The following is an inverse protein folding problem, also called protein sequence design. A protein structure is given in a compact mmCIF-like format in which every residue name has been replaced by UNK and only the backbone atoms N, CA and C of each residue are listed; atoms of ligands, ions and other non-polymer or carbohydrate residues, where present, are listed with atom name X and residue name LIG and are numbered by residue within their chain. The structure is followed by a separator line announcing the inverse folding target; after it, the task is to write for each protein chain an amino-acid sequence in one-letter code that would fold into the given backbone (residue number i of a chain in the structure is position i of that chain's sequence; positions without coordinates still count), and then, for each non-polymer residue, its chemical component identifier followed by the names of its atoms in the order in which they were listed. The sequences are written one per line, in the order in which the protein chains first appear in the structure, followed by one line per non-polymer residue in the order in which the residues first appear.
data_IF_209981166837
#
_entry.id   IF_209981166837
#
_cell.length_a   1.000
_cell.length_b   1.000
_cell.length_c   1.000
_cell.angle_alpha   90.00
_cell.angle_beta   90.00
_cell.angle_gamma   90.00
#
_symmetry.space_group_name_H-M   'P 1'
#
loop_
_entity.id
_entity.type
_entity.pdbx_description
1 polymer ?
#
# COMPACT_ATOMS: atom_id res chain seq x y z
N UNK A 1 -8.03 12.61 -13.50
CA UNK A 1 -6.17 12.70 -13.29
C UNK A 1 -5.70 11.48 -12.96
N UNK A 2 -5.14 10.98 -13.58
CA UNK A 2 -3.93 9.77 -13.06
C UNK A 2 -2.74 10.39 -12.05
N UNK A 3 -2.47 9.22 -11.60
CA UNK A 3 -0.83 9.11 -10.87
C UNK A 3 -0.28 8.96 -11.25
N UNK A 4 1.49 10.16 -11.67
CA UNK A 4 2.23 9.92 -12.78
C UNK A 4 3.21 8.38 -11.86
N UNK A 5 3.84 7.68 -13.06
CA UNK A 5 4.37 6.40 -12.61
C UNK A 5 5.65 6.56 -11.98
N UNK A 6 6.10 7.65 -11.42
CA UNK A 6 7.10 8.07 -10.33
C UNK A 6 6.97 8.14 -9.29
N UNK A 7 5.56 8.96 -9.55
CA UNK A 7 4.98 9.31 -8.39
C UNK A 7 4.13 8.22 -7.31
N UNK A 8 3.58 7.41 -8.19
CA UNK A 8 2.78 6.06 -7.75
C UNK A 8 3.44 5.75 -6.05
N UNK A 9 2.72 4.85 -5.13
CA UNK A 9 3.63 4.30 -4.36
C UNK A 9 4.10 3.48 -4.36
N UNK A 10 5.23 2.87 -4.10
CA UNK A 10 5.90 1.35 -4.23
C UNK A 10 5.36 0.92 -2.77
N UNK A 11 5.22 -0.19 -2.86
CA UNK A 11 5.16 -1.49 -1.70
C UNK A 11 5.16 -2.80 -1.86
N UNK A 12 6.41 -3.14 -1.40
CA UNK A 12 7.07 -4.75 -1.76
C UNK A 12 6.45 -5.81 -0.21
N UNK A 13 6.35 -6.73 -0.28
CA UNK A 13 6.23 -8.07 0.40
C UNK A 13 7.33 -8.35 0.98
N UNK A 14 8.13 -8.85 -0.64
CA UNK A 14 9.53 -9.15 -0.47
C UNK A 14 10.72 -8.12 -1.16
N UNK A 15 12.03 -8.27 -1.37
CA UNK A 15 12.50 -7.35 -2.30
C UNK A 15 11.71 -7.52 -3.87
N UNK A 16 12.52 -6.57 -4.58
CA UNK A 16 12.20 -6.17 -5.73
C UNK A 16 12.93 -7.18 -6.48
N UNK A 17 12.11 -7.82 -7.67
CA UNK A 17 13.12 -8.53 -8.44
C UNK A 17 14.41 -7.89 -9.28
N UNK A 18 15.26 -8.79 -9.31
CA UNK A 18 16.32 -8.28 -10.52
C UNK A 18 15.74 -7.43 -11.38
N UNK A 19 16.79 -6.46 -12.50
CA UNK A 19 15.73 -5.33 -13.52
C UNK A 19 16.43 -6.89 -14.84
N UNK A 20 16.21 -7.91 -14.33
CA UNK A 20 16.27 -9.24 -15.65
C UNK A 20 14.67 -9.19 -15.69
N UNK A 21 14.03 -9.12 -14.73
CA UNK A 21 12.71 -9.65 -15.16
C UNK A 21 11.81 -8.71 -16.34
N UNK A 22 12.38 -7.31 -16.58
CA UNK A 22 11.80 -6.30 -17.05
C UNK A 22 12.65 -6.58 -18.87
N UNK A 23 13.86 -7.56 -18.78
CA UNK A 23 14.82 -7.12 -19.96
C UNK A 23 14.13 -7.98 -21.29
N UNK A 24 13.27 -9.16 -21.03
CA UNK A 24 12.79 -9.65 -22.01
C UNK A 24 10.84 -9.54 -21.68
N UNK A 25 10.35 -8.89 -21.65
CA UNK A 25 8.97 -9.45 -21.37
C UNK A 25 8.07 -9.80 -22.21
N UNK A 26 8.12 -9.99 -23.55
CA UNK A 26 7.63 -11.00 -24.23
C UNK A 26 7.83 -12.76 -23.94
N UNK A 27 9.07 -12.96 -23.38
CA UNK A 27 9.11 -14.44 -23.23
C UNK A 27 9.02 -14.53 -21.21
N UNK A 28 8.17 -13.45 -20.70
CA UNK A 28 7.88 -13.70 -19.55
C UNK A 28 6.51 -14.55 -19.26
N UNK A 29 6.52 -15.76 -18.40
CA UNK A 29 6.01 -16.67 -18.78
C UNK A 29 4.30 -16.81 -17.30
N UNK A 30 3.62 -17.05 -17.76
CA UNK A 30 2.27 -16.93 -16.48
C UNK A 30 1.77 -18.88 -16.70
N UNK A 31 1.90 -18.82 -15.89
CA UNK A 31 1.15 -20.72 -15.84
C UNK A 31 -0.30 -20.44 -14.99
N UNK A 32 -1.12 -21.56 -15.37
CA UNK A 32 -2.71 -20.86 -15.55
C UNK A 32 -3.05 -23.04 -15.39
N UNK A 33 -4.00 -22.95 -13.79
CA UNK A 33 -4.37 -24.62 -13.05
C UNK A 33 -5.68 -24.31 -12.85
N UNK A 34 -6.18 -25.53 -13.32
CA UNK A 34 -7.77 -25.23 -12.42
C UNK A 34 -8.64 -24.63 -13.52
N UNK A 35 -8.68 -24.82 -14.79
CA UNK A 35 -8.86 -25.12 -16.22
C UNK A 35 -9.46 -26.11 -16.88
N UNK A 36 -10.10 -26.41 -17.57
CA UNK A 36 -9.93 -27.38 -18.57
C UNK A 36 -8.78 -28.12 -19.44
N UNK A 37 -8.17 -26.38 -19.81
CA UNK A 37 -7.18 -26.96 -20.56
C UNK A 37 -6.39 -25.94 -19.37
N UNK A 38 -4.85 -26.58 -18.74
CA UNK A 38 -3.93 -26.42 -18.42
C UNK A 38 -2.63 -26.09 -19.19
N UNK A 39 -1.81 -24.52 -19.00
CA UNK A 39 -1.08 -24.40 -20.19
C UNK A 39 -0.18 -23.37 -19.68
N UNK A 40 1.20 -23.06 -19.99
CA UNK A 40 1.82 -22.18 -19.76
C UNK A 40 2.02 -21.50 -21.14
N UNK A 41 1.60 -19.59 -20.66
CA UNK A 41 1.32 -18.74 -21.54
C UNK A 41 2.92 -17.88 -21.43
N UNK A 42 3.42 -17.48 -22.49
CA UNK A 42 4.31 -15.70 -22.62
C UNK A 42 3.67 -15.29 -22.82
N UNK A 43 4.27 -13.71 -22.45
CA UNK A 43 2.99 -12.67 -22.39
C UNK A 43 2.77 -11.91 -23.88
N UNK A 44 3.64 -12.91 -24.78
CA UNK A 44 3.49 -12.49 -26.26
C UNK A 44 2.25 -13.34 -26.70
N UNK A 45 1.88 -14.45 -25.94
CA UNK A 45 0.76 -14.73 -26.36
C UNK A 45 -0.59 -14.54 -25.73
N UNK A 46 -0.01 -14.31 -24.45
CA UNK A 46 -1.50 -13.38 -24.09
C UNK A 46 -1.95 -12.33 -24.92
N UNK A 47 -0.79 -11.33 -25.12
CA UNK A 47 -1.50 -9.86 -25.83
C UNK A 47 -1.73 -10.69 -27.14
N UNK A 48 -2.13 -11.95 -27.70
CA UNK A 48 -2.81 -12.24 -28.83
C UNK A 48 -4.51 -12.88 -28.24
N UNK A 49 -4.84 -12.85 -27.11
CA UNK A 49 -5.85 -13.43 -26.52
C UNK A 49 -7.02 -11.91 -26.16
N UNK A 50 -6.52 -11.02 -25.97
CA UNK A 50 -7.19 -9.84 -26.33
C UNK A 50 -6.78 -9.16 -25.24
N UNK A 51 -7.41 -7.64 -25.18
CA UNK A 51 -7.01 -6.12 -24.62
C UNK A 51 -7.87 -5.80 -24.31
N UNK A 52 -7.89 -5.14 -22.62
CA UNK A 52 -9.01 -4.16 -22.81
C UNK A 52 -8.27 -3.25 -21.30
N UNK A 53 -8.65 -1.90 -21.26
CA UNK A 53 -8.52 -0.70 -19.90
C UNK A 53 -9.10 -0.61 -19.52
N UNK A 54 -8.42 -0.38 -18.39
CA UNK A 54 -9.15 0.12 -17.19
C UNK A 54 -8.20 1.53 -15.96
N UNK A 55 -9.42 2.03 -15.68
CA UNK A 55 -8.82 3.15 -14.64
C UNK A 55 -9.27 2.83 -12.90
N UNK A 56 -8.50 2.66 -11.99
CA UNK A 56 -8.56 2.14 -10.88
C UNK A 56 -7.44 3.06 -10.21
N UNK A 57 -8.26 2.64 -8.57
CA UNK A 57 -7.24 2.86 -7.86
C UNK A 57 -6.78 1.86 -7.25
N UNK A 58 -5.26 2.35 -7.00
CA UNK A 58 -4.82 0.58 -5.95
C UNK A 58 -4.57 1.52 -5.06
N UNK A 59 -4.76 1.32 -3.34
CA UNK A 59 -4.58 1.96 -1.90
C UNK A 59 -4.07 0.59 -1.29
N UNK A 60 -2.99 0.91 -0.71
CA UNK A 60 -2.50 0.07 0.59
C UNK A 60 -3.46 -0.08 1.36
N UNK A 61 -3.71 -1.69 2.41
CA UNK A 61 -4.43 -2.09 3.32
C UNK A 61 -4.38 -0.93 4.41
N UNK A 62 -2.64 -1.00 4.47
CA UNK A 62 -2.53 0.28 5.42
C UNK A 62 -2.15 1.85 5.42
N UNK A 63 -3.16 2.72 4.43
CA UNK A 63 -3.53 3.64 4.64
C UNK A 63 -4.12 3.96 5.36
N UNK A 64 -3.26 5.27 6.22
CA UNK A 64 -3.98 5.63 7.25
C UNK A 64 -3.77 5.02 8.56
N UNK A 65 -3.14 4.38 8.73
CA UNK A 65 -1.92 3.43 9.50
C UNK A 65 -1.89 4.13 10.41
N UNK A 66 -1.15 5.85 10.31
CA UNK A 66 -0.22 6.53 11.26
C UNK A 66 -1.37 6.89 12.24
N UNK A 67 -2.90 6.90 12.21
CA UNK A 67 -3.93 7.28 12.84
C UNK A 67 -4.13 6.62 13.77
N UNK A 68 -3.89 4.85 14.23
CA UNK A 68 -3.84 4.30 15.69
C UNK A 68 -3.34 4.63 16.37
N UNK A 69 -3.26 4.89 17.35
CA UNK A 69 -2.68 5.23 19.06
C UNK A 69 -1.66 3.97 19.52
N UNK A 70 -2.58 2.33 19.49
CA UNK A 70 -1.65 1.82 19.76
C UNK A 70 -0.64 1.37 18.96
N UNK A 71 -0.19 2.34 17.77
CA UNK A 71 0.73 2.09 17.23
C UNK A 71 1.09 0.82 16.25
N UNK A 72 0.23 0.10 15.51
CA UNK A 72 0.11 -0.93 14.76
C UNK A 72 1.47 -1.37 13.83
N UNK A 73 1.93 -2.70 13.99
CA UNK A 73 3.36 -2.62 12.97
C UNK A 73 3.04 -2.32 11.38
N UNK A 74 4.18 -1.99 10.91
CA UNK A 74 4.18 -2.06 9.52
C UNK A 74 4.36 -0.58 8.95
N UNK A 75 4.31 0.08 7.88
CA UNK A 75 4.58 1.25 7.61
C UNK A 75 3.46 1.98 8.06
N UNK A 76 4.00 3.23 8.83
CA UNK A 76 3.42 4.07 9.26
C UNK A 76 2.44 4.83 7.85
N UNK A 77 1.78 4.69 7.44
CA UNK A 77 1.13 5.43 5.88
C UNK A 77 0.06 6.29 6.34
N UNK A 78 0.11 7.99 6.25
CA UNK A 78 -1.06 8.70 6.32
C UNK A 78 -1.87 8.55 4.65
N UNK A 79 -2.18 9.22 3.94
CA UNK A 79 -3.00 9.33 2.65
C UNK A 79 -2.03 8.81 1.56
N UNK A 80 -0.77 8.86 1.75
CA UNK A 80 0.40 9.03 0.74
C UNK A 80 0.29 7.33 -0.52
N UNK A 81 -0.20 6.07 0.21
CA UNK A 81 0.14 4.68 0.17
C UNK A 81 -1.64 4.70 -0.83
N UNK A 82 -1.69 5.52 -1.59
CA UNK A 82 -2.92 5.32 -2.75
C UNK A 82 -2.97 6.07 -4.18
N UNK A 83 -3.00 5.22 -5.18
CA UNK A 83 -2.81 6.03 -6.05
C UNK A 83 -3.82 5.85 -7.43
N UNK A 84 -4.34 6.74 -8.42
CA UNK A 84 -4.57 6.10 -9.31
C UNK A 84 -4.09 5.86 -11.38
N UNK A 85 -3.93 4.97 -11.68
CA UNK A 85 -4.00 4.96 -12.62
C UNK A 85 -4.29 3.90 -14.06
N UNK A 86 -4.33 4.03 -15.34
CA UNK A 86 -5.36 3.31 -16.23
C UNK A 86 -4.28 1.84 -16.33
N UNK A 87 -4.74 0.92 -16.78
CA UNK A 87 -4.15 -0.13 -16.76
C UNK A 87 -4.93 -1.07 -18.21
N UNK A 88 -3.60 -1.27 -18.96
CA UNK A 88 -3.41 -1.91 -19.97
C UNK A 88 -3.38 -3.68 -20.23
N UNK A 89 -4.44 -4.36 -20.20
CA UNK A 89 -4.11 -6.33 -20.03
C UNK A 89 -5.13 -6.34 -21.11
N UNK A 90 -4.87 -8.10 -20.43
CA UNK A 90 -5.74 -9.17 -20.70
C UNK A 90 -7.29 -9.09 -19.40
N UNK A 91 -8.53 -9.22 -19.93
CA UNK A 91 -9.27 -9.61 -18.84
C UNK A 91 -8.98 -11.02 -18.20
N UNK A 92 -9.26 -11.46 -17.15
CA UNK A 92 -8.96 -12.76 -16.50
C UNK A 92 -9.79 -13.64 -17.84
N UNK A 93 -11.36 -12.89 -17.63
CA UNK A 93 -12.51 -13.65 -18.58
C UNK A 93 -12.03 -14.61 -19.76
N UNK A 94 -11.47 -13.65 -20.68
CA UNK A 94 -10.85 -14.09 -21.44
C UNK A 94 -10.13 -15.26 -21.44
N UNK A 95 -8.74 -14.93 -21.04
CA UNK A 95 -8.07 -16.40 -20.50
C UNK A 95 -8.27 -17.46 -20.13
N UNK A 96 -9.81 -17.43 -19.58
CA UNK A 96 -10.31 -18.73 -19.01
C UNK A 96 -11.33 -19.11 -19.89
N UNK A 97 -12.03 -18.51 -20.66
CA UNK A 97 -12.95 -19.07 -22.21
C UNK A 97 -11.74 -19.17 -23.13
N UNK A 98 -10.49 -18.90 -23.35
CA UNK A 98 -9.12 -19.60 -23.87
C UNK A 98 -8.91 -21.21 -23.96
N UNK A 99 -8.88 -21.06 -22.32
CA UNK A 99 -8.94 -22.64 -21.68
C UNK A 99 -10.21 -23.53 -21.46
N UNK A 100 -11.18 -22.87 -22.09
CA UNK A 100 -12.67 -23.79 -22.28
C UNK A 100 -13.47 -23.99 -21.16
N UNK A 101 -12.86 -23.08 -20.34
CA UNK A 101 -13.50 -22.37 -18.99
C UNK A 101 -13.40 -23.40 -17.51
N UNK A 102 -13.91 -23.04 -16.77
CA UNK A 102 -13.27 -23.47 -14.89
C UNK A 102 -13.36 -25.17 -15.22
N UNK A 103 -12.66 -25.72 -13.65
CA UNK A 103 -13.20 -26.64 -13.70
C UNK A 103 -14.05 -26.56 -12.72
N UNK A 104 -14.91 -27.64 -12.37
CA UNK A 104 -16.31 -27.69 -11.34
C UNK A 104 -15.61 -27.29 -10.26
N UNK A 105 -16.09 -26.52 -9.09
CA UNK A 105 -16.18 -26.18 -7.70
C UNK A 105 -14.88 -25.48 -7.73
N UNK A 106 -14.92 -24.63 -8.31
CA UNK A 106 -13.69 -23.17 -8.16
C UNK A 106 -14.09 -22.52 -8.01
N UNK A 107 -13.94 -21.82 -6.83
CA UNK A 107 -14.74 -20.70 -6.03
C UNK A 107 -13.13 -19.50 -5.71
N UNK A 108 -12.18 -19.68 -5.87
CA UNK A 108 -11.26 -18.95 -5.64
C UNK A 108 -10.26 -18.66 -7.03
N UNK A 109 -9.80 -17.38 -6.87
CA UNK A 109 -8.59 -17.62 -7.89
C UNK A 109 -7.35 -17.35 -7.80
N UNK A 110 -6.59 -18.14 -7.38
CA UNK A 110 -5.29 -17.45 -6.33
C UNK A 110 -4.06 -17.28 -7.11
N UNK A 111 -3.42 -16.25 -6.99
CA UNK A 111 -2.39 -15.56 -7.66
C UNK A 111 -1.09 -15.52 -7.28
N UNK A 112 -0.14 -16.11 -7.50
CA UNK A 112 0.84 -16.02 -6.73
C UNK A 112 2.30 -14.97 -7.76
N UNK A 113 2.85 -14.66 -7.08
CA UNK A 113 4.05 -13.38 -7.45
C UNK A 113 5.16 -14.40 -8.21
N UNK A 114 6.19 -13.81 -8.66
CA UNK A 114 7.41 -15.05 -9.43
C UNK A 114 8.70 -14.21 -8.14
N UNK A 115 8.91 -13.43 -7.50
CA UNK A 115 9.51 -13.02 -6.35
C UNK A 115 10.38 -13.64 -6.01
N UNK A 116 11.99 -13.48 -6.24
CA UNK A 116 12.68 -15.01 -5.39
C UNK A 116 12.51 -14.77 -3.79
N UNK A 117 12.47 -15.77 -3.29
CA UNK A 117 12.49 -16.26 -2.07
C UNK A 117 13.83 -16.25 -1.62
N UNK A 118 14.28 -15.21 0.00
CA UNK A 118 15.21 -15.49 0.35
C UNK A 118 15.35 -16.85 1.21
N UNK A 119 17.05 -17.58 0.97
CA UNK A 119 17.21 -18.49 1.35
C UNK A 119 17.02 -18.73 2.56
N UNK A 120 16.66 -20.06 3.11
CA UNK A 120 16.08 -20.60 4.11
C UNK A 120 14.87 -20.05 4.82
N UNK A 121 14.45 -19.32 4.04
CA UNK A 121 12.95 -19.02 4.53
C UNK A 121 11.95 -20.09 4.14
N UNK A 122 10.69 -20.35 5.33
CA UNK A 122 9.82 -21.37 4.79
C UNK A 122 9.30 -20.53 3.53
N UNK A 123 8.45 -21.20 2.68
CA UNK A 123 8.00 -20.91 1.55
C UNK A 123 6.30 -20.37 1.63
N UNK A 124 5.33 -21.23 2.78
CA UNK A 124 4.57 -20.65 3.29
C UNK A 124 4.02 -19.52 4.27
N UNK A 125 5.73 -19.17 4.76
CA UNK A 125 5.59 -17.80 5.52
C UNK A 125 5.82 -16.71 4.32
N UNK A 126 6.34 -17.01 3.63
CA UNK A 126 6.92 -15.89 2.46
C UNK A 126 6.66 -15.24 1.21
N UNK A 127 5.95 -16.77 1.07
CA UNK A 127 5.19 -16.65 -0.94
C UNK A 127 4.03 -15.43 -1.12
N UNK A 128 4.41 -14.72 -1.42
CA UNK A 128 3.43 -13.57 -2.21
C UNK A 128 2.35 -13.99 -3.02
N UNK A 129 1.36 -14.62 -2.38
CA UNK A 129 0.52 -15.59 -2.90
C UNK A 129 -1.41 -14.64 -2.16
N UNK A 130 -2.22 -14.84 -3.30
CA UNK A 130 -3.47 -14.03 -2.61
C UNK A 130 -4.53 -15.18 -3.22
N UNK A 131 -5.79 -15.08 -2.70
CA UNK A 131 -6.74 -15.80 -3.05
C UNK A 131 -8.00 -14.67 -3.21
N UNK A 132 -8.63 -14.36 -3.87
CA UNK A 132 -10.26 -13.78 -4.76
C UNK A 132 -10.94 -14.61 -4.91
N UNK A 133 -12.07 -13.91 -4.18
CA UNK A 133 -13.48 -14.57 -5.14
C UNK A 133 -13.14 -14.77 -6.48
N UNK A 134 -13.77 -15.66 -6.83
CA UNK A 134 -13.66 -16.54 -8.77
C UNK A 134 -14.55 -15.76 -9.76
N UNK A 135 -16.27 -15.50 -8.81
CA UNK A 135 -16.89 -14.28 -9.53
C UNK A 135 -16.08 -12.83 -9.86
N UNK A 136 -15.35 -12.09 -8.61
CA UNK A 136 -14.45 -10.94 -9.01
C UNK A 136 -12.73 -11.29 -9.85
N UNK A 137 -13.01 -12.43 -10.09
CA UNK A 137 -11.68 -12.62 -11.36
C UNK A 137 -12.03 -12.56 -12.33
N UNK A 138 -13.54 -12.86 -12.80
CA UNK A 138 -14.79 -13.01 -14.22
C UNK A 138 -14.80 -11.92 -14.43
N UNK A 139 -15.59 -11.28 -13.25
CA UNK A 139 -16.19 -9.95 -13.43
C UNK A 139 -15.16 -8.87 -14.49
N UNK A 140 -14.08 -8.38 -13.73
CA UNK A 140 -13.34 -7.17 -14.32
C UNK A 140 -11.81 -7.35 -13.85
N UNK A 141 -11.28 -8.25 -13.38
CA UNK A 141 -9.61 -8.00 -13.12
C UNK A 141 -8.77 -8.42 -14.19
N UNK A 142 -8.10 -8.05 -14.26
CA UNK A 142 -7.00 -7.91 -15.77
C UNK A 142 -5.41 -8.13 -15.61
N UNK A 143 -4.59 -9.03 -16.17
CA UNK A 143 -3.74 -8.77 -16.10
C UNK A 143 -2.91 -8.48 -17.09
N UNK A 144 -2.38 -7.12 -16.74
CA UNK A 144 -1.68 -5.75 -16.94
C UNK A 144 -0.43 -5.94 -17.31
N UNK A 145 -0.16 -5.41 -18.22
CA UNK A 145 1.38 -5.09 -18.98
C UNK A 145 1.69 -4.14 -18.94
N UNK A 146 0.58 -2.89 -19.16
CA UNK A 146 0.46 -1.75 -19.18
C UNK A 146 0.47 -0.71 -18.13
N UNK A 147 1.15 0.61 -17.90
CA UNK A 147 0.42 1.54 -16.75
C UNK A 147 0.47 2.65 -17.48
N UNK A 148 -0.70 3.51 -17.18
CA UNK A 148 -0.48 5.06 -17.77
C UNK A 148 0.22 5.03 -19.37
N UNK A 149 -0.13 3.98 -19.81
CA UNK A 149 0.74 4.12 -21.40
C UNK A 149 1.78 3.72 -21.81
N UNK A 150 2.71 3.36 -20.62
CA UNK A 150 3.87 2.97 -20.83
C UNK A 150 3.84 1.63 -20.48
N UNK A 151 4.96 0.85 -20.76
CA UNK A 151 5.26 -1.17 -20.32
C UNK A 151 5.38 -0.77 -18.93
N UNK A 152 4.54 -1.88 -17.87
CA UNK A 152 4.60 -1.89 -16.26
C UNK A 152 5.94 -1.75 -15.89
N UNK A 153 6.15 -0.82 -14.85
CA UNK A 153 7.40 -0.47 -14.39
C UNK A 153 7.77 -1.39 -13.40
N UNK A 154 9.28 -2.62 -13.57
CA UNK A 154 9.54 -3.10 -12.62
C UNK A 154 8.86 -2.88 -10.84
N UNK A 155 9.20 -2.11 -10.57
CA UNK A 155 8.71 -1.66 -9.20
C UNK A 155 7.06 -1.46 -8.98
N UNK A 156 6.64 -1.00 -10.28
CA UNK A 156 5.35 -1.46 -10.06
C UNK A 156 4.72 -3.07 -10.43
N UNK A 157 5.70 -3.78 -10.36
CA UNK A 157 5.15 -5.22 -10.68
C UNK A 157 5.50 -5.85 -11.81
N UNK A 158 5.69 -5.05 -13.01
CA UNK A 158 6.52 -5.39 -14.38
C UNK A 158 6.72 -6.78 -14.35
N UNK A 159 6.99 -7.96 -15.57
CA UNK A 159 6.51 -7.09 -17.30
C UNK A 159 4.95 -7.93 -16.95
N UNK A 160 4.31 -8.27 -15.53
CA UNK A 160 3.03 -8.58 -15.68
C UNK A 160 2.18 -8.61 -14.46
N UNK A 161 1.10 -8.21 -14.06
CA UNK A 161 0.61 -8.02 -12.89
C UNK A 161 -0.73 -8.29 -12.86
N UNK A 162 -1.60 -8.77 -11.68
CA UNK A 162 -2.85 -8.50 -11.63
C UNK A 162 -3.17 -7.33 -10.96
N UNK A 163 -4.05 -7.00 -11.79
CA UNK A 163 -4.79 -5.97 -11.21
C UNK A 163 -5.94 -6.03 -10.66
N UNK A 164 -6.73 -6.32 -9.36
CA UNK A 164 -7.87 -6.39 -9.41
C UNK A 164 -8.78 -4.96 -8.85
N UNK A 165 -9.36 -4.63 -9.66
CA UNK A 165 -10.38 -3.48 -9.40
C UNK A 165 -11.08 -3.12 -8.07
N UNK A 166 -11.01 -2.13 -7.37
CA UNK A 166 -11.94 -1.76 -6.40
C UNK A 166 -11.51 -2.82 -4.91
N UNK A 167 -10.19 -3.59 -5.15
CA UNK A 167 -9.56 -4.25 -3.92
C UNK A 167 -8.03 -3.85 -3.34
N UNK A 168 -7.96 -3.65 -2.22
CA UNK A 168 -6.84 -3.63 -1.69
C UNK A 168 -5.57 -4.07 -2.66
N UNK A 169 -4.85 -2.70 -2.37
CA UNK A 169 -3.47 -3.38 -3.25
C UNK A 169 -2.53 -4.33 -3.23
N UNK A 170 -3.02 -5.36 -1.22
CA UNK A 170 -2.40 -6.57 -0.98
C UNK A 170 -2.87 -7.98 -2.34
N UNK A 171 -4.25 -7.57 -3.03
CA UNK A 171 -4.43 -8.49 -3.59
C UNK A 171 -4.30 -8.29 -4.74
N UNK A 172 -3.47 -7.34 -5.62
CA UNK A 172 -2.99 -7.42 -6.65
C UNK A 172 -1.55 -7.38 -6.73
N UNK A 173 -1.57 -9.02 -7.43
CA UNK A 173 -0.08 -9.31 -7.20
C UNK A 173 0.57 -8.92 -8.43
N UNK A 174 1.77 -8.37 -8.02
CA UNK A 174 3.37 -7.96 -8.75
C UNK A 174 3.88 -9.35 -9.71
N UNK A 175 4.80 -9.20 -10.30
CA UNK A 175 5.25 -10.55 -11.41
C UNK A 175 4.45 -11.24 -11.79
N UNK A 176 3.54 -11.53 -11.99
CA UNK A 176 2.48 -12.59 -11.66
C UNK A 176 2.77 -13.86 -12.61
N UNK A 177 3.07 -15.10 -11.91
CA UNK A 177 4.07 -16.32 -12.36
C UNK A 177 2.90 -17.70 -12.68
N UNK A 178 1.67 -17.53 -11.66
CA UNK A 178 1.30 -18.77 -12.00
C UNK A 178 -0.83 -17.82 -11.77
N UNK A 179 -1.57 -18.39 -12.38
CA UNK A 179 -3.05 -18.35 -11.55
C UNK A 179 -3.51 -19.84 -11.47
N UNK A 180 -4.24 -19.67 -10.24
CA UNK A 180 -4.48 -21.34 -10.25
C UNK A 180 -6.39 -20.99 -9.77
N UNK A 181 -7.17 -21.64 -10.40
CA UNK A 181 -8.86 -21.39 -10.18
C UNK A 181 -8.40 -22.88 -8.87
N UNK A 182 -9.02 -22.08 -7.44
CA UNK A 182 -8.98 -23.57 -6.90
C UNK A 182 -10.34 -23.65 -5.82
N UNK A 183 -10.79 -24.28 -5.20
CA UNK A 183 -11.79 -24.97 -4.06
C UNK A 183 -11.87 -24.14 -2.91
N UNK A 184 -10.51 -23.81 -2.22
CA UNK A 184 -10.04 -23.18 -1.28
C UNK A 184 -9.19 -22.02 -1.41
N UNK A 185 -9.17 -21.41 -0.02
CA UNK A 185 -8.25 -19.68 -0.40
C UNK A 185 -6.85 -20.91 -0.40
N UNK A 186 -5.35 -20.18 -0.44
CA UNK A 186 -3.87 -20.38 -0.02
C UNK A 186 -3.91 -20.39 1.18
N UNK A 187 -2.98 -21.28 1.63
CA UNK A 187 -2.55 -21.90 2.85
C UNK A 187 -1.31 -20.61 2.52
N UNK A 188 -0.55 -19.92 1.96
CA UNK A 188 0.39 -18.94 2.23
C UNK A 188 -0.26 -17.74 3.38
N UNK A 189 0.79 -17.62 4.52
CA UNK A 189 0.99 -16.57 5.76
C UNK A 189 0.20 -15.34 5.03
N UNK A 190 0.47 -14.77 3.72
CA UNK A 190 -0.32 -13.49 3.62
C UNK A 190 -1.55 -13.24 3.29
N UNK A 191 -2.00 -14.73 3.29
CA UNK A 191 -3.65 -14.81 2.70
C UNK A 191 -4.06 -15.31 4.19
N UNK A 192 -3.50 -16.48 4.71
CA UNK A 192 -4.19 -17.06 6.06
C UNK A 192 -4.28 -17.17 6.99
N UNK A 193 -3.47 -15.96 7.33
CA UNK A 193 -3.03 -15.43 8.73
C UNK A 193 -2.71 -13.65 8.61
N UNK A 194 -2.30 -13.31 7.59
CA UNK A 194 -1.83 -11.88 7.21
C UNK A 194 -3.40 -11.13 6.14
N UNK A 195 -2.90 -9.61 6.21
CA UNK A 195 -4.29 -9.13 5.81
C UNK A 195 -5.25 -9.34 6.28
N UNK A 196 -5.73 -10.26 7.81
CA UNK A 196 -7.21 -10.26 8.09
C UNK A 196 -7.54 -9.20 8.86
N UNK A 197 -8.72 -8.95 8.81
CA UNK A 197 -9.25 -8.10 10.05
C UNK A 197 -9.86 -8.27 11.13
N UNK A 198 -9.02 -7.97 12.24
CA UNK A 198 -8.94 -8.55 13.08
C UNK A 198 -8.85 -7.66 14.50
N UNK A 199 -9.98 -7.95 15.95
CA UNK A 199 -9.54 -6.97 16.90
C UNK A 199 -7.90 -6.76 17.74
N UNK A 200 -7.78 -5.52 17.78
CA UNK A 200 -5.91 -5.82 18.98
C UNK A 200 -6.20 -6.87 19.73
N UNK A 201 -5.05 -7.18 20.04
CA UNK A 201 -4.02 -8.44 21.08
C UNK A 201 -4.87 -9.66 19.87
N UNK A 202 -5.45 -9.47 18.83
CA UNK A 202 -5.83 -11.26 18.77
C UNK A 202 -4.67 -11.41 17.24
N UNK A 203 -4.30 -12.64 17.24
CA UNK A 203 -3.33 -13.93 16.68
C UNK A 203 -4.60 -13.30 15.00
N UNK A 204 -3.98 -13.42 13.48
CA UNK A 204 -4.49 -13.85 12.12
C UNK A 204 -5.19 -15.10 12.20
N UNK A 205 -6.07 -14.81 11.41
CA UNK A 205 -6.93 -16.59 11.59
C UNK A 205 -7.71 -16.77 10.15
N UNK A 206 -7.98 -17.73 9.59
CA UNK A 206 -8.61 -17.91 8.37
C UNK A 206 -9.97 -17.48 8.19
N UNK A 207 -10.83 -17.43 9.02
CA UNK A 207 -11.97 -17.51 9.56
C UNK A 207 -12.55 -15.88 9.71
N UNK A 208 -11.34 -15.08 9.77
CA UNK A 208 -11.25 -13.54 9.66
C UNK A 208 -11.46 -12.77 8.80
N UNK A 209 -12.16 -11.69 8.31
CA UNK A 209 -12.52 -10.96 7.08
C UNK A 209 -11.29 -10.86 6.78
N UNK A 210 -11.09 -11.34 5.22
CA UNK A 210 -9.96 -11.04 4.34
C UNK A 210 -10.19 -9.37 3.84
N UNK A 211 -9.20 -8.80 3.99
CA UNK A 211 -8.84 -7.32 3.35
C UNK A 211 -8.78 -7.75 1.40
N UNK A 212 -10.12 -7.79 1.09
CA UNK A 212 -10.74 -7.40 -0.15
C UNK A 212 -11.03 -6.27 -0.74
N UNK A 213 -12.07 -6.16 -0.91
CA UNK A 213 -13.03 -4.55 -1.26
C UNK A 213 -12.31 -3.50 -0.35
N UNK A 214 -12.01 -2.56 -0.83
CA UNK A 214 -11.64 -0.79 -0.72
C UNK A 214 -13.19 -0.58 0.09
N UNK A 215 -12.87 -0.11 1.53
CA UNK A 215 -13.84 0.91 1.87
C UNK A 215 -14.22 2.11 0.82
N UNK A 216 -15.51 3.65 1.05
CA UNK A 216 -15.27 4.26 0.65
C UNK A 216 -14.72 5.34 1.47
N UNK A 217 -13.66 6.03 1.21
CA UNK A 217 -13.12 7.02 1.12
C UNK A 217 -12.78 8.31 0.37
N UNK A 218 -12.24 9.61 1.20
CA UNK A 218 -12.14 10.98 0.51
C UNK A 218 -11.10 11.44 1.37
N UNK A 219 -10.55 12.07 0.65
CA UNK A 219 -9.24 13.19 1.85
C UNK A 219 -9.10 14.43 0.71
N UNK A 220 -8.64 15.62 1.07
CA UNK A 220 -8.61 17.23 0.82
C UNK A 220 -6.69 16.66 0.86
N UNK A 221 -6.59 17.14 -0.51
CA UNK A 221 -5.24 16.95 -1.13
C UNK A 221 -4.16 18.50 -0.84
N UNK A 222 -4.85 19.85 -0.74
CA UNK A 222 -4.36 20.84 -0.42
C UNK A 222 -5.58 22.04 -0.58
N UNK A 223 -5.13 23.52 -0.62
CA UNK A 223 -4.04 23.87 -0.20
C UNK A 223 -3.41 23.56 1.52
N UNK A 224 -2.35 23.97 1.80
CA UNK A 224 -2.14 23.19 3.17
C UNK A 224 -1.67 21.97 3.67
N UNK A 225 -1.85 20.86 2.67
CA UNK A 225 -1.35 19.95 3.52
C UNK A 225 0.00 19.20 3.52
N UNK A 226 0.99 20.05 2.34
CA UNK A 226 2.59 19.98 3.32
C UNK A 226 2.73 21.09 4.40
N UNK A 227 2.02 21.42 5.27
CA UNK A 227 2.24 22.31 6.54
C UNK A 227 2.42 23.72 6.20
N UNK A 228 2.18 24.18 4.87
CA UNK A 228 2.43 25.31 4.41
C UNK A 228 1.20 26.20 4.72
N UNK A 229 1.40 27.35 5.57
CA UNK A 229 0.21 28.63 5.78
C UNK A 229 -0.11 29.19 4.32
N UNK A 230 -1.68 29.29 4.67
CA UNK A 230 -2.24 29.86 3.44
C UNK A 230 -3.15 31.01 3.90
N UNK A 231 -2.88 32.35 2.91
CA UNK A 231 -3.47 33.55 3.68
C UNK A 231 -5.05 33.30 3.82
N UNK A 232 -5.76 34.49 4.53
CA UNK A 232 -7.03 33.68 5.34
C UNK A 232 -7.68 34.65 4.51
N UNK A 233 -9.15 34.32 4.48
CA UNK A 233 -10.13 34.48 3.24
C UNK A 233 -10.97 33.37 3.05
N UNK A 234 -11.11 33.22 1.53
CA UNK A 234 -12.08 32.35 0.44
C UNK A 234 -10.87 31.40 -0.14
N UNK A 235 -10.53 30.59 0.43
CA UNK A 235 -9.74 29.02 0.46
C UNK A 235 -10.47 28.50 -0.99
N UNK A 236 -10.13 27.82 -2.19
CA UNK A 236 -10.23 26.69 -2.48
C UNK A 236 -9.56 25.61 -2.27
N UNK A 237 -10.06 24.25 -1.97
CA UNK A 237 -9.58 23.45 -1.36
C UNK A 237 -9.92 22.74 -2.54
N UNK A 238 -8.86 21.10 -2.91
CA UNK A 238 -9.84 20.25 -3.65
C UNK A 238 -9.04 18.87 -3.27
N UNK A 239 -9.42 17.90 -3.61
CA UNK A 239 -9.41 16.58 -3.13
C UNK A 239 -9.76 15.23 -4.25
N UNK A 240 -9.97 14.12 -3.32
CA UNK A 240 -9.93 12.90 -3.95
C UNK A 240 -10.88 11.98 -3.24
N UNK A 241 -11.86 11.26 -4.12
CA UNK A 241 -13.43 10.04 -3.52
C UNK A 241 -12.81 9.08 -4.16
N UNK A 242 -13.17 8.16 -3.63
CA UNK A 242 -13.29 6.41 -4.49
C UNK A 242 -14.10 5.86 -3.72
N UNK A 243 -14.53 4.49 -3.96
CA UNK A 243 -14.97 3.20 -3.65
C UNK A 243 -14.06 2.36 -4.16
N UNK A 244 -14.71 0.87 -3.30
CA UNK A 244 -14.02 -0.32 -3.67
C UNK A 244 -15.39 -1.14 -4.56
N UNK A 245 -16.21 -0.59 -5.07
CA UNK A 245 -17.44 -0.98 -5.80
C UNK A 245 -18.15 0.04 -6.50
N UNK A 246 -18.92 0.38 -5.65
CA UNK A 246 -20.10 1.53 -6.14
C UNK A 246 -19.12 3.07 -6.85
N UNK A 247 -19.88 3.37 -7.75
CA UNK A 247 -18.73 4.77 -7.76
C UNK A 247 -19.38 5.53 -6.86
N UNK A 248 -19.00 6.47 -6.65
CA UNK A 248 -19.00 7.90 -5.41
C UNK A 248 -19.92 8.75 -6.70
N UNK A 249 -21.29 8.90 -5.74
CA UNK A 249 -22.26 9.73 -6.04
C UNK A 249 -21.99 11.23 -5.13
N UNK A 250 -21.38 11.35 -4.62
CA UNK A 250 -21.29 12.68 -3.71
C UNK A 250 -20.25 13.02 -2.92
N UNK A 251 -19.64 13.96 -2.38
CA UNK A 251 -18.37 14.48 -1.71
C UNK A 251 -19.15 15.71 -0.42
N UNK A 252 -19.40 15.53 0.20
CA UNK A 252 -19.51 16.62 1.58
C UNK A 252 -18.50 16.86 2.22
N UNK A 253 -18.48 18.81 2.40
CA UNK A 253 -17.40 18.73 3.14
C UNK A 253 -17.67 19.95 4.34
N UNK A 254 -16.84 19.78 5.64
CA UNK A 254 -16.85 20.57 6.89
C UNK A 254 -15.77 21.16 7.32
N UNK A 255 -15.43 22.92 7.72
CA UNK A 255 -15.02 23.08 8.54
C UNK A 255 -15.17 23.44 10.19
N UNK A 256 -16.65 23.05 10.85
CA UNK A 256 -17.04 23.04 11.90
C UNK A 256 -16.75 22.10 12.67
N UNK A 257 -15.78 20.71 12.53
CA UNK A 257 -15.37 19.80 13.06
C UNK A 257 -17.00 18.32 12.78
N UNK A 258 -17.55 18.80 11.92
CA UNK A 258 -18.25 18.07 11.20
C UNK A 258 -19.99 18.09 11.60
N UNK A 259 -20.29 18.98 12.11
CA UNK A 259 -21.31 19.58 12.14
C UNK A 259 -22.52 20.20 11.25
N UNK A 260 -21.67 20.82 10.53
CA UNK A 260 -22.46 20.80 9.61
C UNK A 260 -21.48 20.44 7.72
N UNK A 261 -22.46 20.04 6.82
CA UNK A 261 -22.12 19.58 5.62
C UNK A 261 -22.68 20.19 4.81
N UNK A 262 -21.41 20.78 3.32
CA UNK A 262 -22.20 21.43 2.21
C UNK A 262 -21.70 20.32 1.29
N UNK A 263 -21.86 20.12 0.34
CA UNK A 263 -21.73 19.66 -0.83
C UNK A 263 -20.31 20.04 -1.57
N UNK A 264 -19.66 19.08 -1.88
CA UNK A 264 -18.54 19.68 -2.67
C UNK A 264 -18.83 19.01 -4.84
N UNK A 265 -18.09 20.32 -5.49
CA UNK A 265 -18.49 20.18 -6.46
C UNK A 265 -17.85 18.88 -7.26
N UNK A 266 -18.07 17.88 -7.60
CA UNK A 266 -17.36 16.65 -8.92
C UNK A 266 -16.86 17.71 -10.01
N UNK A 267 -15.35 17.23 -10.11
CA UNK A 267 -14.49 17.93 -10.78
C UNK A 267 -13.93 16.56 -12.23
N UNK A 268 -13.60 16.89 -13.20
CA UNK A 268 -13.46 16.23 -14.30
C UNK A 268 -14.00 14.82 -14.99
N UNK A 269 -13.90 14.29 -16.09
CA UNK A 269 -14.55 13.16 -16.19
C UNK A 269 -14.53 11.94 -15.55
N UNK A 270 -15.48 11.44 -15.78
CA UNK A 270 -16.01 9.80 -14.74
C UNK A 270 -14.87 9.25 -15.89
N UNK A 271 -13.83 8.40 -14.76
CA UNK A 271 -13.11 7.56 -15.41
C UNK A 271 -13.63 6.01 -15.36
N UNK A 272 -14.46 5.75 -14.59
CA UNK A 272 -15.14 4.66 -14.24
C UNK A 272 -15.27 4.24 -12.60
N UNK A 273 -16.00 3.28 -12.35
CA UNK A 273 -16.44 3.37 -10.83
C UNK A 273 -15.42 2.71 -9.81
N UNK A 274 -14.27 2.48 -10.46
CA UNK A 274 -13.14 1.94 -9.54
C UNK A 274 -11.97 3.50 -9.84
N UNK A 275 -12.43 4.36 -10.32
CA UNK A 275 -11.56 5.25 -10.62
C UNK A 275 -11.54 6.45 -8.85
N UNK A 276 -10.92 7.07 -9.07
CA UNK A 276 -11.14 8.22 -8.34
C UNK A 276 -11.56 9.85 -8.67
N UNK A 277 -12.46 10.09 -8.05
CA UNK A 277 -13.23 11.36 -8.66
C UNK A 277 -12.50 12.52 -7.51
N UNK A 278 -11.94 13.47 -8.45
CA UNK A 278 -11.89 14.78 -8.12
C UNK A 278 -12.86 15.43 -7.57
N UNK A 279 -12.68 16.08 -6.73
CA UNK A 279 -13.99 17.13 -6.08
C UNK A 279 -13.09 18.71 -5.85
N UNK A 280 -13.51 19.49 -5.75
CA UNK A 280 -13.38 21.30 -5.02
C UNK A 280 -14.70 21.65 -4.29
N UNK A 281 -14.21 22.09 -3.36
CA UNK A 281 -15.24 23.51 -2.98
C UNK A 281 -14.40 24.86 -2.35
N UNK A 282 -15.19 25.58 -1.94
CA UNK A 282 -14.70 27.02 -1.55
C UNK A 282 -15.26 26.99 -0.29
N UNK A 283 -14.12 27.40 1.02
CA UNK A 283 -14.54 27.68 2.27
C UNK A 283 -13.96 28.86 2.61
N UNK A 284 -14.61 30.10 3.94
CA UNK A 284 -13.78 31.63 4.22
C UNK A 284 -13.09 30.69 5.47
N UNK A 285 -11.69 31.27 5.69
CA UNK A 285 -10.88 30.97 6.54
C UNK A 285 -10.82 31.93 7.44
N UNK A 286 -10.98 32.15 8.67
CA UNK A 286 -10.30 33.40 9.59
C UNK A 286 -9.07 32.96 9.90
N UNK A 287 -8.17 34.29 10.03
CA UNK A 287 -6.96 33.58 10.76
C UNK A 287 -7.00 32.61 11.69
N UNK A 288 -5.58 32.16 11.84
CA UNK A 288 -5.86 30.76 12.66
C UNK A 288 -5.42 29.30 12.66
N UNK A 289 -5.98 28.22 13.12
CA UNK A 289 -5.40 26.52 12.74
C UNK A 289 -7.16 26.27 12.74
N UNK A 290 -6.72 25.47 11.35
CA UNK A 290 -8.47 25.11 11.09
C UNK A 290 -8.39 23.74 10.84
N UNK A 291 -9.53 22.74 11.13
CA UNK A 291 -9.47 21.64 10.66
C UNK A 291 -10.77 21.18 9.22
N UNK A 292 -10.36 21.30 7.90
CA UNK A 292 -10.90 20.51 7.08
C UNK A 292 -11.48 19.38 6.70
N UNK A 293 -12.76 19.48 6.38
CA UNK A 293 -13.05 17.80 6.48
C UNK A 293 -13.64 17.36 5.03
N UNK A 294 -13.18 16.68 4.46
CA UNK A 294 -14.19 15.61 3.52
C UNK A 294 -14.94 14.53 3.86
N UNK A 295 -16.44 13.99 3.64
CA UNK A 295 -17.07 12.60 3.43
C UNK A 295 -17.07 12.44 2.07
N UNK A 296 -17.32 10.95 1.72
CA UNK A 296 -17.65 10.89 0.44
C UNK A 296 -18.81 9.56 0.74
N UNK A 297 -19.18 9.62 -0.24
CA UNK A 297 -20.88 8.44 -0.27
C UNK A 297 -20.87 7.80 -1.36
N UNK A 298 -20.76 6.64 -1.77
CA UNK A 298 -20.86 6.02 -3.08
C UNK A 298 -22.56 5.69 -3.63
N UNK A 299 -22.80 5.18 -4.57
CA UNK A 299 -24.01 4.65 -4.74
C UNK A 299 -25.10 3.51 -4.87
N UNK A 300 -24.30 2.83 -3.79
CA UNK A 300 -25.06 2.08 -2.84
C UNK A 300 -25.84 2.57 -1.23
N UNK A 301 -25.14 3.72 -1.57
CA UNK A 301 -25.18 4.33 0.20
C UNK A 301 -24.86 4.23 1.23
N UNK A 302 -23.43 3.86 0.99
CA UNK A 302 -22.34 3.84 2.01
C UNK A 302 -21.62 4.86 2.29
N UNK A 303 -21.47 5.56 3.41
CA UNK A 303 -21.01 6.84 3.54
C UNK A 303 -19.61 6.43 4.49
N UNK A 304 -18.65 7.37 4.34
CA UNK A 304 -17.35 7.43 5.01
C UNK A 304 -18.05 7.72 6.29
N UNK A 305 -17.23 7.04 7.18
CA UNK A 305 -17.85 7.13 9.05
C UNK A 305 -17.01 8.12 9.58
N UNK A 306 -17.24 8.48 10.70
CA UNK A 306 -16.67 9.87 11.49
C UNK A 306 -15.41 9.25 11.98
N UNK A 307 -15.21 7.95 12.67
CA UNK A 307 -14.77 7.28 13.07
C UNK A 307 -14.00 5.60 12.65
N UNK A 308 -12.98 5.24 13.02
CA UNK A 308 -12.27 4.45 12.67
C UNK A 308 -12.80 2.95 13.04
N UNK A 309 -12.43 2.01 12.76
CA UNK A 309 -12.57 0.45 12.60
C UNK A 309 -11.07 0.20 13.60
N UNK A 310 -11.03 0.25 14.55
CA UNK A 310 -10.15 -0.26 15.68
C UNK A 310 -9.90 -1.93 15.16
N UNK A 311 -8.44 -2.11 14.59
CA UNK A 311 -7.86 -3.04 14.57
C UNK A 311 -6.31 -3.38 14.62
N UNK A 312 -6.31 -4.51 14.88
CA UNK A 312 -4.70 -5.35 15.48
C UNK A 312 -3.31 -4.35 14.34
N UNK A 313 -4.05 -4.44 12.76
CA UNK A 313 -2.80 -3.99 12.19
C UNK A 313 -3.08 -2.72 11.58
N UNK A 314 -4.11 -1.95 11.88
CA UNK A 314 -4.22 -0.76 11.39
C UNK A 314 -4.52 -0.60 9.99
N UNK A 315 -5.43 -1.52 9.80
CA UNK A 315 -6.39 -1.66 8.25
C UNK A 315 -7.42 -0.97 7.85
N UNK A 316 -7.75 -0.83 6.66
CA UNK A 316 -8.90 0.20 6.17
C UNK A 316 -9.23 0.95 6.30
N UNK A 317 -8.34 2.03 7.64
CA UNK A 317 -8.93 3.58 8.09
C UNK A 317 -9.31 4.02 6.68
N UNK A 318 -10.86 4.14 6.86
CA UNK A 318 -11.39 5.39 6.04
C UNK A 318 -12.32 6.22 7.09
N UNK A 319 -12.22 6.71 8.35
CA UNK A 319 -12.15 7.62 8.81
C UNK A 319 -12.25 9.03 8.51
N UNK A 320 -13.45 9.77 8.45
CA UNK A 320 -13.19 11.27 7.67
C UNK A 320 -12.53 12.25 8.67
N UNK A 321 -12.84 12.03 10.00
CA UNK A 321 -11.97 12.42 11.11
C UNK A 321 -10.88 12.20 11.22
N UNK A 322 -10.01 11.30 10.96
CA UNK A 322 -8.88 10.91 10.86
C UNK A 322 -8.14 12.08 9.52
N UNK A 323 -8.72 11.70 8.61
CA UNK A 323 -8.08 12.25 7.08
C UNK A 323 -8.38 13.60 7.06
N UNK A 324 -8.96 14.33 8.22
CA UNK A 324 -9.18 16.22 8.38
C UNK A 324 -7.77 16.69 8.27
N UNK A 325 -7.97 17.26 7.33
CA UNK A 325 -6.64 18.29 6.60
C UNK A 325 -6.41 19.47 7.48
N UNK A 326 -5.45 19.38 8.75
CA UNK A 326 -4.97 20.44 9.67
C UNK A 326 -4.52 21.60 8.42
N UNK A 327 -4.71 23.12 8.94
CA UNK A 327 -4.59 24.10 8.12
C UNK A 327 -4.58 25.50 8.38
N UNK A 328 -3.00 26.28 8.73
CA UNK A 328 -3.01 26.91 9.11
C UNK A 328 -3.31 28.55 8.05
N UNK A 329 -4.39 29.46 8.64
CA UNK A 329 -4.61 30.67 7.94
C UNK A 329 -3.40 31.98 8.40
N UNK A 330 -2.91 32.42 7.86
CA UNK A 330 -2.06 33.29 8.43
C UNK A 330 -2.14 34.79 7.10
N UNK A 331 -2.16 35.93 7.80
CA UNK A 331 -2.16 37.56 7.13
C UNK A 331 -0.46 37.61 6.76
N UNK A 332 0.40 36.35 7.02
CA UNK A 332 1.82 36.47 6.80
C UNK A 332 2.39 35.46 5.66
N UNK A 333 1.25 34.60 5.14
CA UNK A 333 1.45 33.89 4.54
C UNK A 333 1.48 34.37 2.84
N UNK A 334 2.71 34.02 2.16
CA UNK A 334 2.35 34.63 0.62
C UNK A 334 1.52 34.37 -0.26
N UNK A 335 0.66 34.69 -0.87
CA UNK A 335 0.04 33.83 -1.83
C UNK A 335 0.66 33.36 -2.78
N UNK A 336 1.30 31.89 -3.04
CA UNK A 336 1.63 31.37 -4.21
C UNK A 336 1.04 31.94 -5.40
N UNK A 337 1.71 32.50 -6.34
CA UNK A 337 1.44 32.38 -7.55
C UNK A 337 2.05 31.40 -8.31
N UNK A 338 1.42 30.11 -8.47
CA UNK A 338 1.63 29.20 -9.22
C UNK A 338 1.81 29.44 -10.90
N UNK A 339 2.37 29.98 -11.42
CA UNK A 339 3.07 29.72 -12.45
C UNK A 339 3.90 28.57 -13.21
N UNK A 340 3.65 27.81 -13.37
CA UNK A 340 4.13 26.18 -13.83
C UNK A 340 5.23 26.67 -13.87
N UNK A 341 6.35 26.74 -13.00
CA UNK A 341 7.94 26.79 -13.41
C UNK A 341 8.20 25.11 -13.63
N UNK A 342 8.41 25.16 -15.28
CA UNK A 342 9.81 23.79 -15.89
C UNK A 342 10.93 23.74 -14.41
N UNK A 343 10.74 22.69 -13.83
CA UNK A 343 11.63 22.50 -12.67
C UNK A 343 12.52 21.23 -13.79
N UNK A 344 13.70 21.65 -13.87
CA UNK A 344 14.32 21.02 -14.76
C UNK A 344 15.11 19.99 -13.48
N UNK A 345 15.26 18.96 -13.43
CA UNK A 345 15.89 17.48 -12.43
C UNK A 345 17.17 17.85 -12.01
N UNK A 346 17.26 18.75 -10.64
CA UNK A 346 18.56 18.63 -9.91
C UNK A 346 19.00 17.00 -9.67
N UNK A 347 20.37 16.90 -9.79
CA UNK A 347 20.42 15.41 -9.35
C UNK A 347 20.55 15.76 -7.92
N UNK A 348 20.93 14.39 -7.03
CA UNK A 348 20.58 14.35 -5.74
C UNK A 348 22.37 15.12 -5.06
N UNK A 349 22.39 15.08 -4.14
CA UNK A 349 23.73 15.32 -3.77
C UNK A 349 23.87 14.37 -3.23
N UNK A 350 25.36 14.12 -3.55
CA UNK A 350 26.25 13.07 -3.07
C UNK A 350 26.08 13.09 -1.52
N UNK A 351 26.23 11.80 -1.18
CA UNK A 351 26.22 11.59 0.56
C UNK A 351 27.65 11.69 1.07
N UNK A 352 27.40 13.06 2.04
CA UNK A 352 28.66 13.45 3.35
C UNK A 352 28.46 12.54 3.99
N UNK A 353 29.67 11.82 4.00
CA UNK A 353 30.06 10.88 5.17
C UNK A 353 29.79 11.23 6.39
N UNK A 354 29.60 10.73 7.49
CA UNK A 354 28.74 10.81 8.61
C UNK A 354 29.91 11.23 10.15
N UNK A 355 29.54 11.85 10.62
CA UNK A 355 30.51 12.19 11.89
C UNK A 355 29.68 12.12 13.05
N UNK A 356 30.09 11.37 14.30
CA UNK A 356 29.80 11.67 15.62
C UNK A 356 28.55 10.06 15.56
N UNK A 357 29.09 9.18 16.21
CA UNK A 357 28.82 8.10 17.26
C UNK A 357 28.07 8.56 18.23
N UNK A 358 26.63 8.85 18.88
CA UNK A 358 26.53 8.92 20.18
C UNK A 358 26.55 7.60 20.76
N UNK A 359 27.64 7.28 21.55
CA UNK A 359 27.93 5.97 22.69
C UNK A 359 26.58 5.14 22.85
N UNK A 360 26.09 4.05 22.40
CA UNK A 360 25.23 3.23 22.53
C UNK A 360 25.60 2.90 24.01
N UNK A 361 24.37 2.80 25.22
CA UNK A 361 24.18 2.28 26.04
C UNK A 361 24.41 0.97 26.80
N UNK A 362 24.59 0.84 27.49
CA UNK A 362 24.68 -0.80 27.45
C UNK A 362 23.64 -2.08 27.57
N UNK A 363 22.14 -1.29 27.46
CA UNK A 363 21.27 -2.20 27.11
C UNK A 363 21.11 -1.99 25.16
N UNK A 364 21.51 -1.07 24.66
CA UNK A 364 21.75 -1.05 23.46
C UNK A 364 22.72 -1.74 22.23
N UNK A 365 23.95 -1.99 23.38
CA UNK A 365 24.72 -2.74 22.61
C UNK A 365 24.42 -4.36 22.95
N UNK A 366 23.84 -4.80 24.04
CA UNK A 366 23.15 -6.06 23.95
C UNK A 366 22.14 -6.14 22.85
N UNK A 367 21.22 -5.48 22.54
CA UNK A 367 20.22 -5.58 21.20
C UNK A 367 21.28 -5.41 20.10
N UNK A 368 21.91 -4.76 19.77
CA UNK A 368 22.95 -4.44 18.75
C UNK A 368 23.24 -5.70 18.30
N UNK A 369 24.31 -6.61 19.48
CA UNK A 369 24.74 -8.11 19.44
C UNK A 369 23.35 -9.08 19.43
N UNK A 370 22.49 -9.16 19.74
CA UNK A 370 21.28 -10.15 19.80
C UNK A 370 20.85 -9.66 17.78
N UNK A 371 20.56 -8.43 17.88
CA UNK A 371 19.97 -8.20 16.17
C UNK A 371 21.23 -9.04 15.24
N UNK A 372 22.55 -8.65 15.64
CA UNK A 372 23.90 -9.73 14.39
C UNK A 372 23.67 -11.15 14.26
N UNK A 373 23.63 -11.30 15.31
CA UNK A 373 23.99 -13.07 16.12
C UNK A 373 22.87 -13.94 16.76
N UNK A 374 21.89 -13.48 17.11
CA UNK A 374 20.58 -14.09 17.19
C UNK A 374 19.48 -14.60 16.81
N UNK A 375 19.49 -13.85 15.44
CA UNK A 375 18.58 -13.91 14.73
C UNK A 375 18.08 -14.77 13.60
N UNK A 376 17.29 -16.05 13.43
CA UNK A 376 17.35 -16.28 12.04
C UNK A 376 16.02 -16.32 11.49
N UNK A 377 15.75 -16.31 10.06
CA UNK A 377 16.81 -15.28 9.53
C UNK A 377 17.36 -14.12 10.13
N UNK A 378 18.51 -13.22 9.68
CA UNK A 378 19.28 -12.47 10.29
C UNK A 378 18.48 -11.24 10.03
N UNK A 379 18.53 -10.12 10.86
CA UNK A 379 18.22 -9.08 10.36
C UNK A 379 18.78 -8.11 9.77
N UNK A 380 19.82 -8.43 9.74
CA UNK A 380 20.39 -7.60 8.13
C UNK A 380 20.54 -8.11 6.77
N UNK A 381 19.92 -9.29 6.74
CA UNK A 381 19.64 -9.98 5.74
C UNK A 381 17.95 -9.21 4.52
N UNK A 382 17.69 -8.50 5.74
CA UNK A 382 16.09 -7.83 5.57
C UNK A 382 16.22 -6.25 5.38
N UNK A 383 17.06 -5.72 6.42
CA UNK A 383 16.46 -4.61 7.02
C UNK A 383 18.59 -3.98 6.65
N UNK A 384 18.47 -2.45 6.45
CA UNK A 384 19.35 -1.45 6.47
C UNK A 384 19.18 -1.00 7.60
N UNK A 385 20.31 -1.14 8.34
CA UNK A 385 20.84 0.23 9.26
C UNK A 385 22.09 0.55 9.38
N UNK A 386 22.28 1.76 9.24
CA UNK A 386 23.87 2.12 9.09
C UNK A 386 24.71 1.71 10.28
N UNK A 387 24.17 2.58 11.25
CA UNK A 387 24.52 2.35 12.78
C UNK A 387 25.49 0.74 12.61
N UNK A 388 24.74 -0.24 12.16
CA UNK A 388 24.81 -2.01 12.72
C UNK A 388 25.91 -2.18 11.06
N UNK A 389 26.05 -1.55 10.26
CA UNK A 389 26.74 -2.03 8.92
C UNK A 389 25.76 -2.72 7.85
N UNK A 390 24.35 -2.81 8.34
CA UNK A 390 23.76 -3.91 7.53
C UNK A 390 23.33 -2.99 6.15
N UNK A 391 23.10 -3.75 5.02
CA UNK A 391 22.61 -3.38 3.80
C UNK A 391 21.75 -4.04 3.26
N UNK A 392 19.99 -4.72 3.90
CA UNK A 392 19.40 -5.20 3.58
C UNK A 392 18.27 -4.64 3.18
N UNK A 393 17.73 -4.95 1.57
CA UNK A 393 17.17 -4.05 0.97
C UNK A 393 15.75 -4.75 0.88
N UNK A 394 15.38 -6.00 1.44
CA UNK A 394 14.06 -6.36 1.51
C UNK A 394 13.05 -5.60 2.62
N UNK A 395 13.30 -5.61 3.51
CA UNK A 395 12.60 -4.58 4.96
C UNK A 395 12.53 -3.15 4.36
N UNK A 396 11.63 -2.07 5.15
CA UNK A 396 12.41 -0.86 5.25
C UNK A 396 13.77 -0.45 5.60
N UNK A 397 14.43 0.47 5.14
CA UNK A 397 15.51 1.26 5.88
C UNK A 397 15.25 1.73 6.98
N UNK A 398 15.94 0.82 7.79
CA UNK A 398 15.44 1.62 9.25
C UNK A 398 16.27 3.36 9.97
N UNK A 399 17.23 3.43 9.27
CA UNK A 399 17.59 4.59 9.46
C UNK A 399 16.57 6.23 8.73
N UNK A 400 15.68 5.42 7.81
CA UNK A 400 15.02 6.61 6.48
C UNK A 400 13.58 6.36 7.64
N UNK A 401 13.30 5.05 8.07
CA UNK A 401 12.22 4.31 9.12
C UNK A 401 11.90 5.49 10.30
N UNK A 402 12.79 5.13 11.18
CA UNK A 402 13.49 5.77 12.56
C UNK A 402 11.97 5.35 13.25
N UNK A 403 12.21 4.10 13.64
CA UNK A 403 10.83 3.34 14.39
C UNK A 403 10.95 3.47 15.71
N UNK A 404 10.15 3.69 16.76
CA UNK A 404 10.01 3.67 18.36
C UNK A 404 10.01 2.77 18.27
N UNK A 405 11.06 2.30 20.14
CA UNK A 405 11.03 1.08 20.53
C UNK A 405 9.59 0.00 20.41
N UNK A 406 8.53 0.41 20.88
CA UNK A 406 7.18 -0.05 21.12
C UNK A 406 6.95 -0.79 19.31
N UNK A 407 7.52 0.25 18.58
CA UNK A 407 6.83 -0.19 16.83
C UNK A 407 7.90 -1.48 16.44
N UNK A 408 9.31 -1.04 17.06
CA UNK A 408 10.31 -2.32 17.10
C UNK A 408 9.65 -3.90 17.46
N UNK A 409 9.58 -3.64 18.95
CA UNK A 409 9.16 -4.39 19.68
C UNK A 409 7.81 -5.75 19.19
N UNK A 410 6.76 -4.65 18.80
CA UNK A 410 5.45 -5.52 18.31
C UNK A 410 6.19 -5.92 16.87
N UNK A 411 6.80 -5.72 16.18
CA UNK A 411 6.85 -6.03 14.75
C UNK A 411 8.07 -7.43 14.80
N UNK A 412 9.44 -6.94 15.99
CA UNK A 412 10.33 -8.19 16.27
C UNK A 412 9.03 -9.59 16.57
N UNK A 413 8.53 -9.26 17.88
CA UNK A 413 7.57 -10.17 18.47
C UNK A 413 6.48 -10.83 17.21
N UNK A 414 5.70 -9.87 16.78
CA UNK A 414 4.25 -10.32 15.82
C UNK A 414 4.96 -10.94 14.15
N UNK A 415 6.15 -10.58 13.69
CA UNK A 415 6.77 -10.30 12.29
C UNK A 415 5.47 -9.69 12.13
N UNK A 416 6.33 -8.73 10.65
CA UNK A 416 5.46 -8.08 9.73
C UNK A 416 5.76 -8.54 8.11
N UNK A 417 4.81 -9.02 7.53
CA UNK A 417 4.60 -9.18 5.79
C UNK A 417 5.09 -10.34 5.76
N UNK A 418 6.68 -10.17 5.13
CA UNK A 418 7.74 -11.32 5.08
C UNK A 418 8.51 -11.36 6.09
N UNK A 419 8.80 -10.58 7.19
CA UNK A 419 9.63 -10.38 8.49
C UNK A 419 8.99 -11.40 9.11
N UNK A 420 9.59 -12.77 9.75
CA UNK A 420 9.18 -13.66 10.38
C UNK A 420 8.61 -13.13 12.54
N UNK A 421 7.96 -13.84 12.93
CA UNK A 421 7.69 -13.75 14.02
C UNK A 421 8.98 -13.98 14.78
N UNK A 422 9.22 -13.55 15.76
CA UNK A 422 10.57 -13.88 16.76
C UNK A 422 10.76 -14.81 17.99
N UNK A 423 9.06 -14.03 18.63
CA UNK A 423 8.40 -14.84 19.04
C UNK A 423 8.68 -16.46 19.93
N UNK A 424 9.43 -16.52 20.59
CA UNK A 424 9.42 -18.24 21.04
C UNK A 424 11.06 -18.43 20.70
N UNK A 425 11.73 -17.68 19.96
CA UNK A 425 13.03 -17.87 18.88
C UNK A 425 14.05 -17.08 20.11
N UNK A 426 13.40 -15.79 20.15
CA UNK A 426 14.38 -14.88 21.26
C UNK A 426 13.35 -14.90 22.93
N UNK A 427 13.91 -13.98 24.03
CA UNK A 427 13.86 -14.14 24.89
C UNK A 427 12.67 -12.69 25.33
N UNK A 428 11.79 -12.43 25.63
CA UNK A 428 11.13 -10.95 26.33
C UNK A 428 12.08 -9.89 26.04
N UNK A 429 13.11 -10.37 27.10
CA UNK A 429 14.08 -9.54 27.49
C UNK A 429 15.15 -8.45 26.22
N UNK A 430 15.36 -9.97 25.42
CA UNK A 430 15.92 -9.18 24.03
C UNK A 430 15.21 -8.88 23.20
N UNK A 431 14.29 -9.30 23.07
CA UNK A 431 13.52 -8.43 21.95
C UNK A 431 13.34 -6.82 22.08
N UNK A 432 13.43 -7.10 23.71
CA UNK A 432 12.93 -5.28 24.26
C UNK A 432 14.31 -4.67 24.03
N UNK A 433 15.52 -5.25 24.18
CA UNK A 433 16.88 -4.58 24.05
C UNK A 433 17.06 -4.45 22.49
N UNK A 434 17.04 -5.63 21.46
CA UNK A 434 16.91 -5.19 20.20
C UNK A 434 15.82 -3.66 19.73
N UNK A 435 15.04 -3.66 20.23
CA UNK A 435 13.84 -2.83 20.13
C UNK A 435 14.48 -1.21 20.75
N UNK A 436 14.80 -1.19 21.90
CA UNK A 436 15.84 -0.08 22.45
C UNK A 436 16.94 0.65 21.77
N UNK A 437 17.61 -0.53 20.88
CA UNK A 437 18.60 -0.16 20.17
C UNK A 437 18.47 0.17 18.67
N UNK A 438 17.55 -0.40 18.30
CA UNK A 438 17.18 0.57 17.05
C UNK A 438 16.65 1.85 17.20
N UNK A 439 16.04 1.84 17.65
CA UNK A 439 15.19 3.29 18.42
C UNK A 439 16.45 4.11 18.63
N UNK A 440 17.07 3.93 19.23
CA UNK A 440 18.89 4.66 19.90
C UNK A 440 19.23 5.14 18.35
N UNK A 441 19.98 4.22 17.53
CA UNK A 441 20.76 3.54 16.39
C UNK A 441 19.88 4.89 14.95
N UNK A 442 18.67 4.57 15.06
CA UNK A 442 18.04 5.49 14.07
C UNK A 442 17.75 6.93 14.38
N UNK A 443 17.90 7.47 15.30
CA UNK A 443 17.73 8.85 16.41
C UNK A 443 18.71 9.45 15.76
N UNK A 444 19.87 8.88 16.31
CA UNK A 444 21.77 9.58 16.23
C UNK A 444 22.00 10.05 14.66
N UNK A 445 21.34 9.71 13.66
CA UNK A 445 20.96 10.00 12.29
C UNK A 445 20.38 11.22 11.84
N UNK A 446 21.27 12.29 12.35
CA UNK A 446 20.72 13.25 11.56
C UNK A 446 21.45 14.20 10.16
#
# INVERSE_FOLDING_TARGET
MVTANDRFFVRNNLPMPPPRFVRNRGAWRLHLRGTRKEQSWTLNELQGLGVESLTTVLQCSGNGRKFFEHGPSGSPWGVGAAGCAVWVGLPVRLLVEAMGGLMRGARYLTSTGGEELPDGVDRNAAIVERSIPVEKALEDCLLAWEMNGEPVPLDHGGPLRLVVPGYYGCNNIKYVKRLAFTKEQTQAKIQHSGYRLRPIGRKGAPDQASMWAMNVKSWINGPGAGGEAIPPGRTHFHGVAFSGGPAIRKVEWSIDDGRTWSEAKLMGPDMGRYAWRQFTFAAELSEGTHRVFSRAHDEAGEVQPEARLENERGYGNNSWRDHGLAVVASGNAQRSSAEPSEVEPSSPPAPEAPTASGQLDPRALRGREALLQQTQPACGACHGLQEAGLQGAVGPELDALRPSAARVEAAVRNGVGAMPAYEGQLSEETIKDIAHYVEMATRGSK
#
